data_IF_738666069124
#
_entry.id   IF_738666069124
#
_cell.length_a   1.000
_cell.length_b   1.000
_cell.length_c   1.000
_cell.angle_alpha   90.00
_cell.angle_beta   90.00
_cell.angle_gamma   90.00
#
_symmetry.space_group_name_H-M   'P 1'
#
loop_
_entity.id
_entity.type
_entity.pdbx_description
1 polymer ?
#
# COMPACT_ATOMS: atom_id res chain seq x y z
N UNK A 1 1.37 25.00 -79.74
CA UNK A 1 0.87 23.54 -79.56
C UNK A 1 -0.25 23.51 -78.48
N UNK A 2 -1.65 22.87 -78.92
CA UNK A 2 -2.41 22.70 -77.75
C UNK A 2 -2.86 21.32 -76.69
N UNK A 3 -3.48 22.17 -75.26
CA UNK A 3 -3.51 20.69 -74.81
C UNK A 3 -4.19 21.60 -73.53
N UNK A 4 -5.61 20.61 -74.28
CA UNK A 4 -6.92 20.41 -73.08
C UNK A 4 -6.28 19.29 -72.31
N UNK A 5 -6.91 19.11 -70.65
CA UNK A 5 -8.09 19.20 -70.10
C UNK A 5 -8.09 18.97 -68.42
N UNK A 6 -9.16 19.52 -67.93
CA UNK A 6 -10.26 19.25 -66.76
C UNK A 6 -9.14 18.61 -65.49
N UNK A 7 -9.70 19.38 -64.66
CA UNK A 7 -10.00 18.34 -63.40
C UNK A 7 -10.43 19.38 -62.21
N UNK A 8 -11.68 19.54 -61.96
CA UNK A 8 -12.07 19.89 -60.69
C UNK A 8 -11.96 18.20 -59.79
N UNK A 9 -11.11 18.79 -58.54
CA UNK A 9 -11.85 17.83 -57.22
C UNK A 9 -11.20 18.44 -56.06
N UNK A 10 -12.30 18.77 -55.35
CA UNK A 10 -12.00 18.36 -53.69
C UNK A 10 -10.63 19.77 -52.89
N UNK A 11 -11.44 20.55 -52.65
CA UNK A 11 -11.27 21.36 -51.66
C UNK A 11 -11.37 20.45 -50.26
N UNK A 12 -10.72 19.04 -50.36
CA UNK A 12 -10.74 18.48 -48.81
C UNK A 12 -9.80 19.11 -47.81
N UNK A 13 -10.95 20.23 -47.05
CA UNK A 13 -10.82 20.39 -45.74
C UNK A 13 -9.12 20.08 -45.41
N UNK A 14 -8.25 21.20 -45.16
CA UNK A 14 -7.24 21.37 -44.11
C UNK A 14 -7.88 21.08 -42.51
N UNK A 15 -8.50 21.08 -42.08
CA UNK A 15 -9.25 21.25 -41.07
C UNK A 15 -9.69 19.14 -40.50
N UNK A 16 -9.33 18.60 -41.80
CA UNK A 16 -9.58 17.17 -41.18
C UNK A 16 -8.09 16.82 -41.69
N UNK A 17 -7.18 17.13 -42.18
CA UNK A 17 -6.07 16.72 -41.91
C UNK A 17 -4.91 17.03 -40.82
N UNK A 18 -5.81 18.44 -39.66
CA UNK A 18 -4.88 18.88 -38.66
C UNK A 18 -6.06 17.76 -37.46
N UNK A 19 -7.31 17.89 -38.00
CA UNK A 19 -7.97 16.98 -37.04
C UNK A 19 -7.78 15.45 -36.71
N UNK A 20 -7.01 14.95 -37.82
CA UNK A 20 -6.22 13.59 -37.90
C UNK A 20 -5.05 13.60 -37.05
N UNK A 21 -4.44 14.77 -37.44
CA UNK A 21 -2.40 15.01 -37.04
C UNK A 21 -2.70 15.20 -35.38
N UNK A 22 -4.15 15.64 -34.81
CA UNK A 22 -4.14 15.72 -33.02
C UNK A 22 -5.00 14.81 -32.69
N UNK A 23 -5.43 14.04 -33.61
CA UNK A 23 -6.03 12.47 -33.15
C UNK A 23 -5.01 11.33 -33.13
N UNK A 24 -3.97 11.35 -33.85
CA UNK A 24 -2.34 10.95 -33.76
C UNK A 24 -1.92 11.45 -32.90
N UNK A 25 -1.55 12.75 -32.62
CA UNK A 25 -0.79 13.35 -31.26
C UNK A 25 -1.35 12.85 -30.00
N UNK A 26 -2.58 13.42 -30.28
CA UNK A 26 -3.37 13.09 -28.70
C UNK A 26 -3.45 10.69 -28.85
N UNK A 27 -3.21 10.41 -29.29
CA UNK A 27 -3.37 8.64 -29.40
C UNK A 27 -1.89 8.67 -29.01
N UNK A 28 -0.46 9.07 -29.14
CA UNK A 28 0.60 8.94 -28.91
C UNK A 28 0.94 9.34 -27.72
N UNK A 29 0.39 10.20 -26.88
CA UNK A 29 0.58 10.68 -25.70
C UNK A 29 -0.25 10.24 -24.39
N UNK A 30 -0.65 8.70 -24.84
CA UNK A 30 -1.38 7.94 -23.58
C UNK A 30 -0.86 6.93 -23.61
N UNK A 31 0.50 6.39 -24.25
CA UNK A 31 1.39 5.53 -24.13
C UNK A 31 2.66 5.97 -23.12
N UNK A 32 2.59 6.11 -22.21
CA UNK A 32 3.30 6.02 -20.77
C UNK A 32 3.14 5.26 -20.14
N UNK A 33 2.80 3.51 -19.77
CA UNK A 33 3.13 2.48 -18.53
C UNK A 33 1.89 3.07 -17.43
N UNK A 34 0.72 1.90 -17.98
CA UNK A 34 0.25 1.31 -16.69
C UNK A 34 1.18 0.87 -16.19
N UNK A 35 2.08 1.60 -15.02
CA UNK A 35 3.05 0.88 -14.16
C UNK A 35 2.06 0.16 -13.45
N UNK A 36 2.20 -1.20 -13.01
CA UNK A 36 0.86 -2.24 -12.56
C UNK A 36 -0.03 -0.70 -11.06
N UNK A 37 -1.00 -0.31 -11.20
CA UNK A 37 -1.32 0.12 -10.40
C UNK A 37 -2.08 -0.83 -9.82
N UNK A 38 -1.51 -0.58 -8.29
CA UNK A 38 -2.38 -1.19 -6.67
C UNK A 38 -2.70 -2.44 -7.22
N UNK A 39 -1.93 -3.40 -6.90
CA UNK A 39 -2.30 -5.15 -6.62
C UNK A 39 -2.46 -5.01 -5.07
N UNK A 40 -3.70 -4.46 -4.52
CA UNK A 40 -4.26 -5.20 -3.64
C UNK A 40 -3.87 -6.68 -3.02
N UNK A 41 -3.72 -6.71 -1.89
CA UNK A 41 -3.54 -8.08 -1.61
C UNK A 41 -4.54 -8.20 -0.49
N UNK A 42 -5.76 -8.90 -0.40
CA UNK A 42 -6.84 -9.01 0.69
C UNK A 42 -6.44 -10.30 1.45
N UNK A 43 -5.97 -10.27 2.85
CA UNK A 43 -6.09 -11.12 3.75
C UNK A 43 -7.82 -11.52 4.19
N UNK A 44 -8.30 -12.12 3.80
CA UNK A 44 -9.29 -12.25 4.70
C UNK A 44 -9.48 -13.54 5.74
N UNK A 45 -9.74 -13.00 6.97
CA UNK A 45 -9.72 -14.04 8.07
C UNK A 45 -10.56 -15.18 7.51
N UNK A 46 -10.85 -16.31 8.01
CA UNK A 46 -12.08 -17.29 6.92
C UNK A 46 -11.13 -18.57 7.54
N UNK A 47 -12.01 -19.15 8.48
CA UNK A 47 -12.45 -20.72 8.56
C UNK A 47 -13.62 -20.93 8.34
N UNK A 48 -14.37 -21.97 8.19
CA UNK A 48 -15.79 -22.37 8.02
C UNK A 48 -16.10 -22.63 9.69
N UNK A 49 -15.80 -21.58 10.64
CA UNK A 49 -15.97 -21.94 12.37
C UNK A 49 -14.80 -22.62 12.92
N UNK A 50 -13.57 -23.32 12.66
CA UNK A 50 -13.22 -24.24 13.08
C UNK A 50 -11.44 -23.62 13.39
N UNK A 51 -11.28 -22.81 12.15
CA UNK A 51 -9.61 -22.54 12.23
C UNK A 51 -9.69 -20.73 11.95
N UNK A 52 -9.27 -20.00 12.53
CA UNK A 52 -8.98 -18.97 12.76
C UNK A 52 -8.27 -18.15 11.49
N UNK A 53 -7.82 -18.92 10.59
CA UNK A 53 -6.27 -18.78 9.83
C UNK A 53 -7.05 -17.71 8.95
N UNK A 54 -6.03 -17.39 8.18
CA UNK A 54 -6.39 -16.33 6.91
C UNK A 54 -6.00 -16.60 5.51
N UNK A 55 -6.83 -16.46 4.64
CA UNK A 55 -6.12 -16.81 3.36
C UNK A 55 -5.89 -15.48 2.59
N UNK A 56 -4.82 -15.65 1.71
CA UNK A 56 -4.98 -14.53 0.46
C UNK A 56 -5.50 -14.16 -0.76
N UNK A 57 -6.27 -13.57 -1.03
CA UNK A 57 -6.86 -13.34 -2.05
C UNK A 57 -6.39 -11.98 -2.98
N UNK A 58 -5.93 -12.03 -4.52
CA UNK A 58 -5.71 -10.65 -4.96
C UNK A 58 -7.34 -9.89 -5.20
N UNK A 59 -6.54 -8.50 -4.72
CA UNK A 59 -7.79 -7.41 -5.24
C UNK A 59 -7.31 -6.28 -6.23
N UNK A 60 -8.17 -5.43 -6.54
CA UNK A 60 -7.72 -3.85 -7.56
C UNK A 60 -8.01 -2.86 -6.59
N UNK A 61 -8.32 -2.76 -5.66
CA UNK A 61 -8.56 -1.71 -4.96
C UNK A 61 -7.13 -0.49 -4.81
N UNK A 62 -7.50 0.93 -4.72
CA UNK A 62 -6.40 1.64 -4.83
C UNK A 62 -6.27 2.27 -3.12
N UNK A 63 -4.77 2.85 -3.06
CA UNK A 63 -4.96 3.59 -1.86
C UNK A 63 -6.09 4.76 -1.93
N UNK A 64 -6.31 5.02 -0.50
CA UNK A 64 -7.15 6.23 -0.84
C UNK A 64 -6.55 7.11 0.76
N UNK A 65 -5.78 8.34 0.16
CA UNK A 65 -4.87 8.88 0.80
C UNK A 65 -5.27 9.48 2.59
N UNK A 66 -4.19 9.11 3.23
CA UNK A 66 -4.25 9.74 4.41
C UNK A 66 -4.14 11.26 4.55
N UNK A 67 -4.91 11.58 5.32
CA UNK A 67 -5.27 13.00 5.61
C UNK A 67 -4.70 13.32 7.44
N UNK A 68 -4.85 12.46 8.52
CA UNK A 68 -4.06 12.82 9.46
C UNK A 68 -3.13 12.31 9.70
N UNK A 69 -1.93 13.39 10.02
CA UNK A 69 -0.37 12.44 10.45
C UNK A 69 -0.76 11.70 11.64
N UNK A 70 -0.13 10.82 11.58
CA UNK A 70 0.03 9.89 13.18
C UNK A 70 1.60 10.86 14.06
N UNK A 71 2.38 11.69 13.22
CA UNK A 71 3.25 12.03 14.06
C UNK A 71 4.55 11.28 13.92
N UNK A 72 4.45 9.88 13.12
CA UNK A 72 5.28 8.96 12.82
C UNK A 72 6.50 9.60 11.55
N UNK A 73 7.41 9.90 12.16
CA UNK A 73 8.44 10.66 11.01
C UNK A 73 9.80 10.63 11.40
N UNK A 74 10.03 9.44 11.37
CA UNK A 74 11.19 8.23 12.17
C UNK A 74 11.97 7.31 11.40
N UNK A 75 13.11 6.88 11.69
CA UNK A 75 13.74 5.61 11.64
C UNK A 75 13.82 4.45 12.76
N UNK A 76 13.31 3.58 12.79
CA UNK A 76 13.00 2.73 13.88
C UNK A 76 11.97 2.77 15.08
N UNK A 77 10.90 3.47 14.33
CA UNK A 77 10.30 4.24 15.53
C UNK A 77 8.90 3.54 15.55
N UNK A 78 7.84 3.50 16.48
CA UNK A 78 6.67 3.30 16.39
C UNK A 78 5.71 4.04 17.08
N UNK A 79 4.27 4.43 16.58
CA UNK A 79 3.61 5.39 17.11
C UNK A 79 2.30 4.60 17.39
N UNK A 80 1.61 4.61 18.49
CA UNK A 80 0.77 4.31 18.81
C UNK A 80 -0.49 5.35 18.47
N UNK A 81 -1.22 4.09 17.89
CA UNK A 81 -2.79 4.99 17.46
C UNK A 81 -3.75 4.30 18.18
N UNK A 82 -4.95 4.98 18.43
CA UNK A 82 -6.25 4.75 18.74
C UNK A 82 -7.29 4.19 17.81
N UNK A 83 -7.55 3.60 17.73
CA UNK A 83 -8.47 2.42 16.40
C UNK A 83 -9.83 3.14 16.75
N UNK A 84 -10.44 3.99 15.77
CA UNK A 84 -11.90 4.27 15.31
C UNK A 84 -13.19 3.41 16.07
N UNK A 85 -13.10 2.24 16.25
CA UNK A 85 -13.87 1.36 16.17
C UNK A 85 -12.46 0.07 16.78
N UNK A 86 -13.36 -0.86 17.63
CA UNK A 86 -12.51 -2.43 17.76
C UNK A 86 -12.57 -3.12 16.53
N UNK A 87 -11.27 -3.71 16.57
CA UNK A 87 -10.67 -4.40 15.50
C UNK A 87 -10.70 -5.40 15.61
N UNK A 88 -11.26 -6.75 15.53
CA UNK A 88 -10.71 -7.93 15.28
C UNK A 88 -9.70 -8.56 14.76
N UNK A 89 -8.76 -8.70 15.10
CA UNK A 89 -7.45 -10.04 14.58
C UNK A 89 -7.55 -11.21 15.17
N UNK A 90 -7.64 -12.46 14.44
CA UNK A 90 -7.29 -13.75 14.60
C UNK A 90 -9.19 -13.55 16.15
N UNK A 91 -8.67 -14.24 17.16
CA UNK A 91 -9.45 -14.23 18.59
C UNK A 91 -9.59 -12.94 19.37
N UNK A 92 -9.35 -12.34 19.06
CA UNK A 92 -8.75 -11.19 19.92
C UNK A 92 -9.33 -9.75 19.58
N UNK A 93 -9.55 -8.77 20.23
CA UNK A 93 -10.36 -7.74 20.31
C UNK A 93 -9.20 -6.48 20.46
N UNK A 94 -9.05 -5.29 19.42
CA UNK A 94 -8.19 -4.06 20.17
C UNK A 94 -8.69 -3.37 19.77
N UNK A 95 -8.35 -2.11 20.68
CA UNK A 95 -8.41 -0.64 20.45
C UNK A 95 -7.80 0.07 19.97
N UNK A 96 -6.30 -0.35 20.34
CA UNK A 96 -5.00 0.35 19.48
C UNK A 96 -4.68 -0.59 18.92
N UNK A 97 -3.10 0.29 17.67
CA UNK A 97 -2.21 -0.45 17.22
C UNK A 97 -1.14 0.23 17.41
N UNK A 98 -0.02 -0.37 17.54
CA UNK A 98 1.75 0.56 17.01
C UNK A 98 1.90 0.38 15.94
N UNK A 99 1.53 1.32 14.80
CA UNK A 99 2.17 1.64 13.43
C UNK A 99 3.87 1.80 13.66
N UNK A 100 4.61 0.80 13.04
CA UNK A 100 6.02 0.85 12.62
C UNK A 100 6.21 1.65 11.98
N UNK A 101 7.43 2.17 11.65
CA UNK A 101 8.03 3.13 10.40
C UNK A 101 8.72 2.02 9.52
N UNK A 102 8.92 0.86 9.49
CA UNK A 102 9.21 -0.58 9.18
C UNK A 102 8.62 -1.42 8.30
N UNK A 103 6.56 -0.44 8.33
CA UNK A 103 5.91 -0.85 7.53
C UNK A 103 5.18 -1.94 8.19
N UNK A 104 4.80 -1.99 9.85
CA UNK A 104 4.09 -2.88 10.49
C UNK A 104 3.27 -2.48 11.09
N UNK A 105 1.86 -3.22 11.35
CA UNK A 105 1.45 -2.78 12.94
C UNK A 105 1.22 -3.82 13.84
N UNK A 106 1.39 -3.58 15.09
CA UNK A 106 1.74 -4.39 16.39
C UNK A 106 0.47 -3.90 17.10
N UNK A 107 -0.51 -5.25 17.30
CA UNK A 107 -1.23 -5.23 18.62
C UNK A 107 -1.47 -5.73 19.55
N UNK A 108 0.09 -5.92 19.96
CA UNK A 108 0.21 -6.89 21.40
C UNK A 108 1.18 -5.40 21.97
N UNK A 109 2.21 -4.90 21.45
CA UNK A 109 3.43 -4.13 22.01
C UNK A 109 4.00 -3.73 21.34
N UNK A 110 4.88 -2.77 21.12
CA UNK A 110 5.59 -1.83 20.32
C UNK A 110 6.99 -2.82 20.17
N UNK A 111 7.19 -3.25 18.95
CA UNK A 111 8.05 -4.14 18.79
C UNK A 111 9.49 -3.30 17.44
N UNK A 112 9.40 -2.53 17.48
CA UNK A 112 10.47 -2.28 16.17
C UNK A 112 11.48 -2.52 16.82
N UNK A 113 12.15 -3.61 16.23
CA UNK A 113 13.92 -3.86 16.09
C UNK A 113 14.80 -2.32 15.89
N UNK A 114 15.40 -2.24 16.68
CA UNK A 114 16.71 -0.83 16.53
C UNK A 114 17.53 -1.20 15.71
N UNK A 115 17.07 -2.20 14.85
CA UNK A 115 18.41 -2.56 14.18
C UNK A 115 17.67 -3.25 12.85
N UNK A 116 18.00 -3.80 11.55
CA UNK A 116 17.72 -4.34 10.35
C UNK A 116 17.89 -5.30 10.66
N UNK A 117 16.02 -6.16 10.94
CA UNK A 117 16.17 -7.86 11.15
C UNK A 117 14.68 -8.22 10.70
N UNK A 118 14.52 -8.06 9.79
CA UNK A 118 13.28 -8.59 8.55
C UNK A 118 13.50 -10.16 8.47
N UNK A 119 12.48 -10.89 8.63
CA UNK A 119 12.42 -12.37 8.99
C UNK A 119 11.44 -12.84 7.80
N UNK A 120 11.45 -14.07 7.29
CA UNK A 120 10.12 -14.74 7.17
C UNK A 120 8.97 -15.41 8.61
N UNK A 121 8.28 -15.21 8.06
CA UNK A 121 6.89 -15.59 8.99
C UNK A 121 6.91 -17.26 9.46
N UNK A 122 6.79 -17.22 10.82
CA UNK A 122 6.85 -16.54 11.64
C UNK A 122 8.15 -15.90 12.47
N UNK A 123 7.64 -14.65 12.73
CA UNK A 123 9.39 -14.00 12.84
C UNK A 123 9.32 -14.32 14.51
N UNK A 124 10.59 -14.45 14.82
CA UNK A 124 11.24 -14.82 16.20
C UNK A 124 10.69 -13.88 17.04
N UNK A 125 10.67 -13.72 18.40
CA UNK A 125 10.02 -12.75 19.18
C UNK A 125 11.64 -12.02 19.36
N UNK A 126 11.03 -10.24 19.46
CA UNK A 126 11.73 -9.26 19.79
C UNK A 126 11.46 -8.38 21.66
N UNK A 127 11.43 -7.13 21.57
CA UNK A 127 10.49 -7.10 22.77
C UNK A 127 9.44 -7.41 23.08
N UNK A 128 8.77 -8.04 22.32
CA UNK A 128 7.70 -9.56 22.48
C UNK A 128 7.50 -10.20 21.44
N UNK A 129 6.81 -10.75 21.85
CA UNK A 129 6.52 -11.83 20.15
C UNK A 129 5.27 -10.92 19.35
N UNK A 130 6.03 -11.44 18.04
CA UNK A 130 5.24 -10.36 16.52
C UNK A 130 3.33 -11.16 16.72
N UNK A 131 2.93 -11.57 17.75
CA UNK A 131 1.74 -12.22 17.70
C UNK A 131 0.69 -11.43 17.54
N UNK A 132 -0.75 -11.54 16.84
CA UNK A 132 -1.02 -10.79 16.49
C UNK A 132 -0.64 -9.05 15.58
N UNK A 133 0.32 -9.75 14.39
CA UNK A 133 1.16 -8.53 14.49
C UNK A 133 0.54 -8.39 12.09
N UNK A 134 0.02 -7.56 11.66
CA UNK A 134 -0.03 -7.32 10.31
C UNK A 134 1.40 -6.72 9.22
N UNK A 135 1.98 -7.39 8.50
CA UNK A 135 2.74 -7.11 7.76
C UNK A 135 2.48 -6.56 6.48
N UNK A 136 1.96 -5.68 6.26
CA UNK A 136 2.05 -5.30 5.23
C UNK A 136 3.48 -5.41 4.21
N UNK A 137 4.07 -4.87 4.90
CA UNK A 137 5.49 -4.58 3.58
C UNK A 137 6.68 -4.26 4.42
N UNK A 138 7.27 -5.39 5.41
CA UNK A 138 7.88 -5.23 6.38
C UNK A 138 9.40 -4.92 5.92
N UNK A 139 10.11 -4.07 5.51
CA UNK A 139 11.22 -4.04 5.28
C UNK A 139 11.97 -2.83 6.26
N UNK A 140 13.70 -2.25 5.41
CA UNK A 140 14.09 -1.42 5.99
C UNK A 140 13.84 0.12 5.74
N UNK A 141 12.41 0.60 5.73
CA UNK A 141 11.97 2.24 5.37
C UNK A 141 12.07 3.22 6.41
N UNK A 142 12.16 4.28 5.75
CA UNK A 142 12.20 5.31 6.81
C UNK A 142 10.96 6.25 6.34
N UNK A 143 10.33 6.38 7.87
CA UNK A 143 9.27 7.71 7.34
C UNK A 143 9.64 9.23 7.65
N UNK A 144 11.37 9.53 7.77
CA UNK A 144 11.72 10.76 8.23
C UNK A 144 11.55 11.65 7.35
N UNK A 145 11.23 13.04 7.77
CA UNK A 145 11.04 13.91 7.12
C UNK A 145 12.37 14.91 6.06
N UNK A 146 11.52 15.38 5.00
CA UNK A 146 13.22 16.21 4.22
C UNK A 146 13.79 15.10 3.38
N UNK A 147 13.57 13.80 3.46
CA UNK A 147 14.11 13.08 2.47
C UNK A 147 14.03 13.30 1.11
N UNK A 148 15.16 13.07 0.08
CA UNK A 148 14.86 12.92 -1.37
C UNK A 148 13.45 12.81 -1.69
N UNK A 149 13.48 10.82 -1.22
CA UNK A 149 12.28 10.38 -1.46
C UNK A 149 11.22 11.09 -0.95
N UNK A 150 10.88 11.81 -0.13
CA UNK A 150 9.65 12.09 0.28
C UNK A 150 8.97 13.30 -0.71
N UNK A 151 9.50 13.80 -1.15
CA UNK A 151 9.06 15.07 -2.21
C UNK A 151 8.26 14.55 -3.38
N UNK A 152 7.75 13.42 -3.32
CA UNK A 152 7.10 12.67 -4.00
C UNK A 152 5.63 13.17 -3.25
N UNK A 153 5.84 13.20 -2.12
CA UNK A 153 4.49 13.81 -1.42
C UNK A 153 4.28 15.36 -0.93
N UNK A 154 3.38 16.02 -1.13
CA UNK A 154 3.17 17.20 -0.69
C UNK A 154 3.34 17.24 1.03
N UNK A 155 2.65 16.43 1.58
CA UNK A 155 2.79 16.05 3.21
C UNK A 155 4.18 15.60 3.60
N UNK A 156 5.62 15.15 2.21
CA UNK A 156 6.32 14.17 3.05
C UNK A 156 6.29 12.44 3.46
N UNK A 157 7.04 12.62 3.77
CA UNK A 157 6.88 10.90 4.34
C UNK A 157 6.40 11.05 6.06
N UNK A 158 5.51 10.09 5.78
CA UNK A 158 5.28 9.80 7.22
C UNK A 158 4.08 8.38 7.50
N UNK A 159 3.79 8.28 8.35
CA UNK A 159 2.25 7.55 8.44
C UNK A 159 0.90 7.98 8.60
N UNK A 160 0.10 8.14 7.48
CA UNK A 160 -0.73 8.53 7.21
C UNK A 160 -2.21 7.96 7.89
N UNK A 161 -3.66 8.34 8.31
CA UNK A 161 -4.67 8.20 8.48
C UNK A 161 -5.77 8.64 7.84
N UNK A 162 -6.65 7.58 7.62
CA UNK A 162 -7.98 8.08 6.90
C UNK A 162 -9.11 7.53 7.63
N UNK A 163 -10.29 8.21 7.96
CA UNK A 163 -11.62 7.23 7.66
C UNK A 163 -12.78 7.30 7.10
N UNK A 164 -13.38 6.13 6.79
CA UNK A 164 -14.47 6.87 5.57
C UNK A 164 -16.00 5.56 5.92
N UNK A 165 -16.43 6.44 5.43
CA UNK A 165 -17.99 5.43 6.39
C UNK A 165 -18.80 5.72 7.06
N UNK A 166 -19.80 5.23 7.90
CA UNK A 166 -20.53 5.09 8.67
C UNK A 166 -20.59 4.28 10.01
N UNK A 167 -20.69 4.41 11.33
CA UNK A 167 -20.91 3.39 12.16
C UNK A 167 -22.33 2.26 11.61
N UNK A 168 -22.20 1.11 11.64
CA UNK A 168 -21.38 0.25 12.09
C UNK A 168 -20.12 -0.46 10.81
N UNK A 169 -20.21 -0.16 9.78
CA UNK A 169 -19.84 0.33 8.20
C UNK A 169 -18.71 1.14 7.91
N UNK A 170 -17.61 1.50 8.70
CA UNK A 170 -16.34 2.28 8.82
C UNK A 170 -15.19 1.52 8.44
N UNK A 171 -13.93 1.75 7.25
CA UNK A 171 -13.08 1.84 7.36
C UNK A 171 -12.42 2.58 7.76
N UNK A 172 -10.91 2.32 8.29
CA UNK A 172 -10.24 2.75 8.43
C UNK A 172 -8.75 2.72 8.02
N UNK A 173 -7.96 3.42 7.54
CA UNK A 173 -6.51 3.42 6.30
C UNK A 173 -5.68 3.99 7.25
N UNK A 174 -4.69 3.26 7.15
CA UNK A 174 -3.35 3.26 7.54
C UNK A 174 -2.19 3.13 6.37
N UNK A 175 -2.05 4.49 5.45
CA UNK A 175 -0.66 4.36 4.59
C UNK A 175 0.65 5.14 5.72
N UNK A 176 1.68 4.44 4.56
CA UNK A 176 2.92 4.91 4.64
C UNK A 176 3.17 5.75 3.62
N UNK A 177 3.59 6.62 3.80
CA UNK A 177 5.11 7.35 2.80
C UNK A 177 6.40 7.00 3.47
N UNK A 178 7.04 6.33 2.54
CA UNK A 178 8.82 5.57 2.77
C UNK A 178 9.28 6.26 1.43
N UNK A 179 11.01 6.19 2.51
CA UNK A 179 11.87 5.97 1.64
C UNK A 179 12.97 4.73 1.69
N UNK A 180 13.26 3.89 1.14
CA UNK A 180 14.23 3.16 1.07
C UNK A 180 14.91 2.98 1.80
N UNK A 181 15.38 3.31 3.32
CA UNK A 181 16.31 3.42 4.33
C UNK A 181 16.26 5.37 4.29
N UNK A 182 16.64 5.76 5.34
CA UNK A 182 17.33 7.06 5.19
C UNK A 182 18.39 7.34 4.05
N UNK A 183 17.77 8.71 3.48
CA UNK A 183 19.04 9.76 3.14
C UNK A 183 19.02 8.65 1.45
N UNK A 184 17.64 8.02 1.35
CA UNK A 184 17.24 7.54 -0.06
C UNK A 184 16.49 8.34 -0.77
N UNK A 185 16.84 8.23 -2.12
CA UNK A 185 15.40 8.87 -3.50
C UNK A 185 14.41 8.15 -3.56
N UNK A 186 14.30 6.55 -3.32
CA UNK A 186 13.73 5.60 -3.37
C UNK A 186 12.54 5.81 -2.77
N UNK A 187 11.32 5.94 -3.32
CA UNK A 187 10.09 6.21 -2.70
C UNK A 187 9.56 4.75 -2.52
N UNK A 188 8.39 4.83 -1.48
CA UNK A 188 7.66 3.31 -1.66
C UNK A 188 6.18 4.41 -0.48
N UNK A 189 5.27 3.61 -0.96
CA UNK A 189 3.41 3.52 -0.66
C UNK A 189 3.22 2.91 -0.69
N UNK A 190 2.03 2.19 0.65
CA UNK A 190 1.50 1.03 0.72
C UNK A 190 0.23 1.40 1.92
N UNK A 191 -0.74 0.65 2.09
CA UNK A 191 -1.96 0.98 2.56
C UNK A 191 -1.94 -0.12 3.58
N UNK A 192 -2.92 -0.28 4.92
CA UNK A 192 -3.72 -1.31 5.84
C UNK A 192 -5.30 -0.54 5.69
N UNK A 193 -6.21 -1.54 5.38
CA UNK A 193 -7.13 -1.25 5.53
C UNK A 193 -7.73 -1.99 6.47
N UNK A 194 -8.62 -1.28 7.63
CA UNK A 194 -9.72 -2.42 8.95
C UNK A 194 -10.71 -1.99 8.11
N UNK A 195 -11.34 -2.69 8.15
CA UNK A 195 -13.16 -2.88 8.00
C UNK A 195 -14.17 -3.00 9.79
N UNK A 196 -14.52 -2.13 9.71
CA UNK A 196 -15.62 -2.12 10.49
C UNK A 196 -16.72 -3.28 10.47
N UNK A 197 -16.68 -4.32 11.68
CA UNK A 197 -17.65 -5.53 11.69
C UNK A 197 -17.59 -6.33 10.74
N UNK A 198 -16.37 -6.15 9.37
CA UNK A 198 -16.58 -7.77 8.45
C UNK A 198 -16.77 -8.78 8.69
N UNK A 199 -17.69 -9.74 8.12
CA UNK A 199 -18.45 -11.04 8.98
C UNK A 199 -16.91 -12.18 8.59
N UNK A 200 -15.77 -11.65 7.99
CA UNK A 200 -14.39 -12.70 8.29
C UNK A 200 -13.17 -11.67 8.63
N UNK A 201 -13.49 -10.97 9.52
CA UNK A 201 -12.58 -10.48 10.13
C UNK A 201 -11.29 -9.77 9.31
N UNK A 202 -11.90 -8.87 7.86
CA UNK A 202 -11.32 -8.40 6.39
C UNK A 202 -10.14 -7.31 7.03
N UNK A 203 -9.21 -7.46 6.49
CA UNK A 203 -8.08 -6.30 6.54
C UNK A 203 -7.78 -6.10 5.13
N UNK A 204 -7.10 -5.26 4.20
CA UNK A 204 -6.73 -4.98 3.07
C UNK A 204 -5.20 -5.02 3.29
N UNK A 205 -4.18 -4.76 2.60
CA UNK A 205 -2.88 -4.68 2.21
C UNK A 205 -2.89 -4.52 0.71
N UNK A 206 -2.48 -2.60 0.81
CA UNK A 206 -2.79 -2.61 -0.75
C UNK A 206 -1.16 -1.49 -0.94
N UNK A 207 -0.59 -2.27 -2.10
CA UNK A 207 0.82 -1.44 -2.83
C UNK A 207 0.26 -0.58 -3.40
N UNK A 208 0.97 0.56 -3.49
CA UNK A 208 0.99 2.01 -4.21
C UNK A 208 2.31 1.73 -5.34
N UNK A 209 2.81 2.82 -5.77
CA UNK A 209 4.09 3.08 -6.08
C UNK A 209 5.38 2.86 -4.97
N UNK A 210 6.17 1.94 -5.57
CA UNK A 210 7.60 1.87 -5.18
C UNK A 210 8.34 2.05 -6.10
N UNK A 211 9.53 2.56 -5.86
CA UNK A 211 10.39 3.13 -7.30
C UNK A 211 11.23 2.07 -7.72
N UNK A 212 11.77 1.00 -6.30
CA UNK A 212 12.41 -0.20 -6.86
C UNK A 212 11.68 -1.28 -7.40
N UNK A 213 10.44 -1.11 -7.10
CA UNK A 213 9.53 -2.38 -7.13
C UNK A 213 9.45 -2.93 -5.95
N UNK A 214 8.46 -3.82 -6.10
CA UNK A 214 8.26 -4.50 -4.61
C UNK A 214 9.49 -5.88 -5.03
N UNK A 215 10.70 -5.54 -3.77
CA UNK A 215 11.26 -6.69 -3.72
C UNK A 215 11.25 -7.93 -3.11
N UNK A 216 10.08 -8.99 -3.33
CA UNK A 216 9.89 -10.37 -2.12
C UNK A 216 10.60 -10.78 -2.07
N UNK A 217 12.45 -10.81 -2.32
CA UNK A 217 13.26 -11.32 -1.87
C UNK A 217 14.18 -10.37 -1.13
N UNK A 218 13.31 -9.45 -0.25
CA UNK A 218 13.97 -9.15 1.17
C UNK A 218 13.18 -8.24 1.41
N UNK A 219 11.81 -7.90 1.30
CA UNK A 219 10.81 -7.39 2.02
C UNK A 219 9.56 -8.92 2.08
N UNK A 220 8.73 -8.31 3.51
CA UNK A 220 8.01 -9.30 4.21
C UNK A 220 6.54 -9.03 4.08
N UNK A 221 5.96 -10.09 3.64
CA UNK A 221 4.14 -9.60 3.62
C UNK A 221 3.43 -10.77 4.33
N UNK A 222 2.56 -10.60 4.93
CA UNK A 222 1.70 -11.45 5.44
C UNK A 222 0.78 -11.06 6.54
N UNK A 223 0.54 -12.13 7.78
CA UNK A 223 -0.04 -11.89 9.13
C UNK A 223 0.55 -12.91 10.10
N UNK A 224 0.84 -12.76 11.65
CA UNK A 224 1.37 -13.64 12.64
C UNK A 224 -0.02 -13.21 13.45
N UNK A 225 -0.54 -14.37 13.83
CA UNK A 225 -1.32 -14.95 15.20
C UNK A 225 -0.85 -15.42 16.01
N UNK A 226 -1.13 -15.78 17.13
CA UNK A 226 -0.52 -16.60 18.36
C UNK A 226 0.43 -18.29 17.67
N UNK A 227 0.93 -18.52 18.13
CA UNK A 227 1.19 -20.32 17.96
C UNK A 227 0.99 -20.40 17.33
N UNK A 228 1.14 -21.25 15.82
CA UNK A 228 0.51 -22.10 14.73
C UNK A 228 -0.51 -21.19 13.58
N UNK A 229 -0.46 -20.12 13.71
CA UNK A 229 -1.08 -18.99 12.74
C UNK A 229 -0.64 -18.08 12.53
N UNK A 230 -0.02 -18.29 11.00
CA UNK A 230 0.89 -17.55 10.26
C UNK A 230 0.74 -17.55 9.01
N UNK A 231 -0.29 -16.84 8.19
CA UNK A 231 -0.71 -16.63 6.81
C UNK A 231 0.64 -15.49 6.29
N UNK A 232 1.64 -16.15 5.07
CA UNK A 232 2.67 -15.30 4.42
C UNK A 232 2.25 -15.24 3.00
N UNK A 233 2.90 -13.99 2.64
CA UNK A 233 2.37 -13.94 0.75
C UNK A 233 3.52 -14.09 0.29
N UNK A 234 4.81 -13.14 0.56
CA UNK A 234 5.86 -13.55 0.25
C UNK A 234 6.92 -13.01 1.14
N UNK A 235 8.59 -13.43 1.05
CA UNK A 235 9.57 -13.29 1.79
C UNK A 235 10.85 -13.86 1.41
N UNK A 236 11.75 -12.99 1.13
CA UNK A 236 13.58 -13.72 1.20
C UNK A 236 13.29 -14.86 -0.06
N UNK A 237 12.72 -14.66 -1.13
CA UNK A 237 13.28 -16.35 -2.26
C UNK A 237 14.15 -15.72 -3.02
#
# INVERSE_FOLDING_TARGET
>A
MKKRRTGQAAFLNACLLLGLLVFFVGVFLALFTASAMGRSRVIRGGGDGANCQYTITSGTDTIVPGTTDTGNHCVWCETPITLPFPFVLYDQTFNAVNVSASGRLDFVCANDPANYLETCLPAPPNNCPFDYTIFPLWAEWSTSTGQQGCSTWANGCGIFTSISGTAPNRIFNIEWHVTNREDSPEAGNFEVRLDENYPNKRFDMIFGSITQGLNTSLDVAGVQGPTGFVTQNFCRT
#
